data_IF_297813423459
#
_entry.id   IF_297813423459
#
_cell.length_a   1.000
_cell.length_b   1.000
_cell.length_c   1.000
_cell.angle_alpha   90.00
_cell.angle_beta   90.00
_cell.angle_gamma   90.00
#
_symmetry.space_group_name_H-M   'P 1'
#
loop_
_entity.id
_entity.type
_entity.pdbx_description
1 polymer ?
#
# COMPACT_ATOMS: atom_id res chain seq x y z
N UNK A 1 2.67 -12.18 0.40
CA UNK A 1 4.13 -12.43 -0.12
C UNK A 1 5.16 -11.14 -0.18
N UNK A 2 5.29 -10.07 0.79
CA UNK A 2 5.75 -9.18 0.66
C UNK A 2 5.94 -7.94 -0.40
N UNK A 3 4.73 -8.13 -1.12
CA UNK A 3 4.59 -7.65 -2.38
C UNK A 3 3.70 -6.39 -1.92
N UNK A 4 3.70 -5.29 -2.85
CA UNK A 4 2.78 -3.86 -3.04
C UNK A 4 2.68 -3.35 -4.31
N UNK A 5 1.95 -2.31 -4.05
CA UNK A 5 1.81 -1.09 -5.28
C UNK A 5 1.06 -0.30 -4.92
N UNK A 6 1.51 0.87 -5.45
CA UNK A 6 0.53 2.31 -5.50
C UNK A 6 0.07 2.29 -6.55
N UNK A 7 -1.95 2.31 -6.57
CA UNK A 7 -2.36 2.54 -7.45
C UNK A 7 -2.99 3.66 -7.27
N UNK A 8 -3.04 3.90 -8.63
CA UNK A 8 -3.49 5.74 -8.72
C UNK A 8 -4.79 5.91 -8.48
N UNK A 9 -5.52 7.00 -7.62
CA UNK A 9 -7.18 6.66 -7.23
C UNK A 9 -8.33 7.21 -8.90
N UNK A 10 -7.24 8.11 -9.60
CA UNK A 10 -7.80 8.13 -10.92
C UNK A 10 -8.60 6.66 -11.81
N UNK A 11 -7.62 5.68 -11.58
CA UNK A 11 -7.94 4.36 -11.80
C UNK A 11 -9.34 3.76 -11.28
N UNK A 12 -9.55 4.54 -10.66
CA UNK A 12 -10.78 3.73 -9.25
C UNK A 12 -12.10 4.89 -9.72
N UNK A 13 -13.31 4.29 -9.82
CA UNK A 13 -14.58 4.85 -10.31
C UNK A 13 -15.28 4.52 -8.59
N UNK A 14 -16.09 5.51 -8.50
CA UNK A 14 -16.60 5.41 -7.31
C UNK A 14 -18.36 4.00 -7.64
N UNK A 15 -18.19 3.42 -6.53
CA UNK A 15 -19.15 2.45 -6.87
C UNK A 15 -20.71 2.61 -6.65
N UNK A 16 -21.67 2.73 -7.58
CA UNK A 16 -22.79 2.83 -7.74
C UNK A 16 -23.68 2.78 -6.15
N UNK A 17 -23.28 1.55 -5.60
CA UNK A 17 -24.16 1.23 -4.42
C UNK A 17 -22.96 0.49 -3.14
N UNK A 18 -23.13 0.04 -1.89
CA UNK A 18 -22.59 -0.31 -0.94
C UNK A 18 -22.51 -1.89 -1.82
N UNK A 19 -21.40 -2.47 -1.72
CA UNK A 19 -21.27 -4.23 -1.87
C UNK A 19 -21.63 -4.78 -3.07
N UNK A 20 -21.25 -3.60 -3.88
CA UNK A 20 -21.34 -3.84 -5.62
C UNK A 20 -20.17 -4.52 -5.66
N UNK A 21 -19.77 -5.20 -6.91
CA UNK A 21 -18.22 -5.92 -7.13
C UNK A 21 -17.28 -4.84 -7.61
N UNK A 22 -16.60 -4.94 -6.53
CA UNK A 22 -15.23 -3.73 -6.40
C UNK A 22 -14.22 -3.88 -7.26
N UNK A 23 -13.52 -2.75 -7.31
CA UNK A 23 -12.28 -3.14 -8.04
C UNK A 23 -11.17 -3.78 -7.20
N UNK A 24 -10.62 -5.00 -7.95
CA UNK A 24 -9.20 -5.37 -7.81
C UNK A 24 -8.43 -4.15 -7.26
N UNK A 25 -7.12 -4.43 -6.25
CA UNK A 25 -5.95 -3.32 -6.25
C UNK A 25 -4.83 -3.75 -6.98
N UNK A 26 -5.02 -4.98 -6.52
CA UNK A 26 -3.71 -6.18 -6.94
C UNK A 26 -4.15 -7.59 -6.95
N UNK A 27 -3.51 -8.44 -8.12
CA UNK A 27 -3.26 -9.33 -8.13
C UNK A 27 -2.82 -10.05 -6.97
N UNK A 28 -3.65 -11.00 -6.09
CA UNK A 28 -3.03 -11.72 -4.94
C UNK A 28 -4.38 -12.40 -4.47
N UNK A 29 -3.68 -13.88 -3.65
CA UNK A 29 -4.64 -14.22 -3.25
C UNK A 29 -4.71 -13.68 -1.45
N UNK A 30 -3.83 -12.82 -0.78
CA UNK A 30 -4.42 -12.29 0.45
C UNK A 30 -3.93 -11.03 0.54
N UNK A 31 -4.58 -10.04 0.73
CA UNK A 31 -4.42 -8.64 0.86
C UNK A 31 -4.19 -8.41 2.42
N UNK A 32 -3.08 -7.80 2.77
CA UNK A 32 -3.44 -7.40 4.30
C UNK A 32 -3.90 -6.03 4.54
N UNK A 33 -3.82 -4.97 3.95
CA UNK A 33 -4.14 -4.10 3.71
C UNK A 33 -4.60 -3.12 3.17
N UNK A 34 -5.00 -1.92 2.86
CA UNK A 34 -4.98 -0.94 1.73
C UNK A 34 -4.54 0.60 2.78
N UNK A 35 -3.72 1.34 2.16
CA UNK A 35 -3.91 2.88 3.03
C UNK A 35 -3.38 4.08 2.10
N UNK A 36 -4.32 5.36 2.16
CA UNK A 36 -3.94 6.63 1.20
C UNK A 36 -2.16 6.86 1.25
N UNK A 37 -1.67 7.46 0.24
CA UNK A 37 -0.55 8.32 0.44
C UNK A 37 -0.82 9.25 -0.25
N UNK A 38 -0.15 9.91 0.47
CA UNK A 38 -0.51 11.39 -0.39
C UNK A 38 0.70 11.21 -1.96
N UNK A 39 0.54 12.23 -2.59
CA UNK A 39 1.23 12.85 -4.04
C UNK A 39 2.84 12.64 -3.63
N UNK A 40 3.58 12.42 -4.33
CA UNK A 40 5.04 11.86 -4.52
C UNK A 40 5.90 13.38 -3.93
N UNK A 41 5.03 14.55 -4.38
CA UNK A 41 5.43 15.92 -4.27
C UNK A 41 5.67 16.91 -3.00
N UNK A 42 4.89 15.85 -2.12
CA UNK A 42 4.02 16.77 -0.89
C UNK A 42 5.59 16.00 0.24
N UNK A 43 5.66 17.32 1.12
CA UNK A 43 7.31 16.90 1.93
C UNK A 43 6.82 17.63 3.80
N UNK A 44 7.08 16.41 4.45
CA UNK A 44 7.70 15.32 3.85
C UNK A 44 6.90 14.09 3.46
N UNK A 45 7.49 13.62 2.77
CA UNK A 45 7.07 12.45 1.66
C UNK A 45 6.39 11.54 2.98
N UNK A 46 5.16 10.53 2.64
CA UNK A 46 5.24 9.13 3.11
C UNK A 46 5.77 8.16 3.18
N UNK A 47 6.27 8.11 4.33
CA UNK A 47 7.09 6.38 5.15
C UNK A 47 6.09 5.32 4.88
N UNK A 48 6.48 4.17 4.39
CA UNK A 48 5.86 3.04 4.60
C UNK A 48 6.97 2.35 5.70
N UNK A 49 5.97 1.63 6.38
CA UNK A 49 6.27 0.71 7.33
C UNK A 49 5.56 -0.66 7.42
N UNK A 50 6.30 -1.55 7.25
CA UNK A 50 5.81 -2.97 6.79
C UNK A 50 6.18 -4.13 8.06
N UNK A 51 5.56 -4.33 8.74
CA UNK A 51 5.81 -5.42 9.90
C UNK A 51 5.61 -7.09 9.40
N UNK A 52 6.35 -7.98 9.89
CA UNK A 52 6.26 -9.30 9.56
C UNK A 52 6.13 -10.30 10.62
N UNK A 53 5.24 -11.26 10.51
CA UNK A 53 4.93 -12.16 11.63
C UNK A 53 5.84 -12.79 12.83
N UNK A 54 6.95 -12.80 12.03
CA UNK A 54 8.43 -13.18 12.88
C UNK A 54 9.28 -11.79 13.52
N UNK A 55 8.67 -10.64 13.31
CA UNK A 55 8.63 -9.58 14.21
C UNK A 55 9.73 -8.63 13.01
N UNK A 56 9.82 -8.80 12.07
CA UNK A 56 10.55 -7.59 11.06
C UNK A 56 10.35 -6.77 10.85
N UNK A 57 10.81 -5.24 10.56
CA UNK A 57 10.02 -3.88 10.21
C UNK A 57 11.64 -3.31 9.62
N UNK A 58 10.26 -3.42 8.13
CA UNK A 58 11.04 -2.62 7.17
C UNK A 58 10.28 -0.90 7.19
N UNK A 59 11.07 -0.02 6.65
CA UNK A 59 10.62 1.52 6.53
C UNK A 59 11.09 1.38 4.88
N UNK A 60 10.45 2.64 3.93
CA UNK A 60 11.05 2.98 2.88
C UNK A 60 9.91 3.72 2.17
N UNK A 61 10.18 4.82 1.43
CA UNK A 61 9.52 5.97 1.06
C UNK A 61 8.00 5.18 0.11
N UNK A 62 7.34 5.95 0.68
CA UNK A 62 5.76 5.59 -0.66
C UNK A 62 6.21 5.42 -2.17
N UNK A 63 7.39 6.70 -2.91
CA UNK A 63 7.41 7.38 -3.77
C UNK A 63 8.45 5.94 -4.47
N UNK A 64 9.37 5.26 -3.50
CA UNK A 64 9.86 4.60 -3.89
C UNK A 64 9.16 3.14 -4.29
N UNK A 65 8.06 2.99 -4.44
CA UNK A 65 6.82 1.97 -4.69
C UNK A 65 6.76 2.62 -6.12
N UNK A 66 6.78 1.99 -7.49
CA UNK A 66 6.08 2.79 -8.55
C UNK A 66 4.63 2.80 -8.57
N UNK A 67 4.13 3.50 -9.09
CA UNK A 67 2.29 3.78 -9.20
C UNK A 67 2.26 3.31 -10.87
N UNK A 68 1.00 2.45 -10.72
CA UNK A 68 0.35 2.00 -11.43
C UNK A 68 -1.45 2.55 -11.99
N UNK A 69 -1.74 2.34 -12.91
CA UNK A 69 -3.37 2.86 -13.61
C UNK A 69 -4.22 1.26 -13.07
N UNK A 70 -3.17 0.26 -13.44
CA UNK A 70 -4.01 -1.05 -13.88
C UNK A 70 -3.71 -1.77 -13.06
N UNK A 71 -4.46 -2.92 -12.82
CA UNK A 71 -4.34 -4.31 -11.91
C UNK A 71 -2.95 -4.45 -12.33
N UNK A 72 -1.74 -4.87 -11.39
CA UNK A 72 -0.73 -5.24 -11.23
C UNK A 72 -0.49 -6.50 -9.86
N UNK A 73 0.51 -7.23 -10.00
CA UNK A 73 0.86 -8.24 -9.09
C UNK A 73 2.44 -7.48 -8.03
N UNK A 74 2.49 -6.24 -7.66
CA UNK A 74 2.68 -5.18 -7.14
C UNK A 74 4.91 -5.89 -7.46
N UNK A 75 5.31 -4.86 -6.67
CA UNK A 75 6.55 -5.20 -6.50
C UNK A 75 7.22 -5.36 -5.06
N UNK A 76 8.94 -6.38 -4.81
CA UNK A 76 9.03 -6.36 -3.76
C UNK A 76 9.03 -5.55 -2.59
N UNK A 77 8.02 -5.48 -1.74
CA UNK A 77 8.30 -4.50 -0.94
C UNK A 77 8.76 -4.98 0.81
N UNK A 78 8.88 -5.74 0.69
CA UNK A 78 9.18 -6.98 1.88
C UNK A 78 9.99 -8.44 1.53
N UNK A 79 11.39 -8.56 1.49
CA UNK A 79 11.79 -9.84 1.51
C UNK A 79 11.29 -10.63 2.13
N UNK A 80 10.93 -11.87 2.31
CA UNK A 80 10.76 -13.18 3.75
C UNK A 80 10.74 -14.30 3.22
N UNK A 81 11.53 -15.21 3.86
CA UNK A 81 11.90 -16.67 3.93
C UNK A 81 11.00 -17.28 4.85
N UNK A 82 10.06 -18.22 4.53
CA UNK A 82 9.27 -18.71 5.61
C UNK A 82 8.48 -17.59 7.02
N UNK A 83 8.24 -16.87 6.39
CA UNK A 83 7.56 -15.33 7.10
C UNK A 83 6.47 -14.70 6.05
N UNK A 84 5.64 -13.98 6.68
CA UNK A 84 4.18 -13.14 5.97
C UNK A 84 4.63 -11.80 6.49
N UNK A 85 3.72 -11.09 6.03
CA UNK A 85 3.60 -9.68 6.31
C UNK A 85 1.93 -9.67 6.94
N UNK A 86 1.89 -8.76 7.96
CA UNK A 86 1.05 -9.36 8.91
C UNK A 86 0.10 -8.05 9.07
N UNK A 87 0.93 -6.50 8.86
CA UNK A 87 0.23 -5.39 8.92
C UNK A 87 1.37 -4.49 8.38
N UNK A 88 0.81 -3.26 7.65
CA UNK A 88 1.78 -2.05 7.27
C UNK A 88 1.23 -0.76 7.83
N UNK A 89 1.67 0.20 8.16
CA UNK A 89 0.97 1.58 8.09
C UNK A 89 2.00 2.74 7.46
N UNK A 90 0.99 3.95 7.25
CA UNK A 90 1.66 5.16 6.41
C UNK A 90 1.85 6.07 6.90
N UNK A 91 3.07 6.72 7.50
CA UNK A 91 3.33 7.91 8.23
C UNK A 91 2.32 9.32 7.44
N UNK A 92 1.75 9.90 8.75
CA UNK A 92 0.87 10.91 7.94
C UNK A 92 1.64 12.15 7.57
N UNK A 93 1.96 12.85 6.57
CA UNK A 93 2.41 14.39 6.47
C UNK A 93 2.66 15.42 6.95
N UNK A 94 1.53 14.92 7.90
CA UNK A 94 0.83 16.13 9.04
C UNK A 94 -0.19 16.64 8.42
N UNK A 95 -1.24 17.28 8.58
CA UNK A 95 -1.61 17.52 10.28
C UNK A 95 -1.75 16.43 10.97
N UNK A 96 -1.12 15.78 12.30
CA UNK A 96 -1.80 15.85 13.34
C UNK A 96 -3.16 16.76 13.92
N UNK A 97 -4.61 16.51 13.14
CA UNK A 97 -5.48 17.87 13.68
C UNK A 97 -5.83 17.39 15.24
N UNK A 98 -4.95 17.60 16.33
CA UNK A 98 -5.60 17.82 17.25
C UNK A 98 -6.65 18.90 18.15
#
# INVERSE_FOLDING_TARGET
DGKGTIRLANGFSANKAPGSGGKVLMKTEALIGVMAVDEPAINPPNDVFVISQLGKIIRFQAAEVPAKEGVVQGVNCMNLRSDTCTAFTVSSSGAASA
#
